data_IF_483968488119
#
_entry.id   IF_483968488119
#
_cell.length_a   1.000
_cell.length_b   1.000
_cell.length_c   1.000
_cell.angle_alpha   90.00
_cell.angle_beta   90.00
_cell.angle_gamma   90.00
#
_symmetry.space_group_name_H-M   'P 1'
#
loop_
_entity.id
_entity.type
_entity.pdbx_description
1 polymer ?
#
# COMPACT_ATOMS: atom_id res chain seq x y z
N UNK A 1 50.40 -0.47 45.09
CA UNK A 1 49.90 0.87 44.78
C UNK A 1 49.47 0.63 43.12
N UNK A 2 48.25 0.39 42.63
CA UNK A 2 47.61 0.61 41.09
C UNK A 2 47.35 2.27 41.80
N UNK A 3 47.80 2.75 39.87
CA UNK A 3 46.68 3.00 38.74
C UNK A 3 48.19 4.41 38.23
N UNK A 4 48.40 3.89 37.06
CA UNK A 4 48.39 5.01 35.75
C UNK A 4 47.32 4.49 34.68
N UNK A 5 46.11 4.59 35.13
CA UNK A 5 45.37 4.86 33.74
C UNK A 5 45.81 5.27 32.28
N UNK A 6 45.88 4.59 31.56
CA UNK A 6 46.49 4.90 30.27
C UNK A 6 45.10 5.88 29.96
N UNK A 7 45.05 7.30 29.99
CA UNK A 7 44.22 7.90 29.24
C UNK A 7 45.08 8.41 28.05
N UNK A 8 44.24 7.67 26.99
CA UNK A 8 44.91 7.97 26.11
C UNK A 8 44.16 9.18 25.28
N UNK A 9 44.75 10.21 25.16
CA UNK A 9 44.92 11.70 24.84
C UNK A 9 44.43 11.86 23.55
N UNK A 10 43.85 11.86 23.34
CA UNK A 10 43.26 12.19 21.57
C UNK A 10 44.09 13.52 21.02
N UNK A 11 45.07 12.76 20.53
CA UNK A 11 46.16 14.24 19.73
C UNK A 11 45.45 14.63 18.32
N UNK A 12 44.32 15.30 18.99
CA UNK A 12 43.99 16.48 17.94
C UNK A 12 44.98 17.73 18.07
N UNK A 13 46.19 17.63 16.97
CA UNK A 13 47.24 18.71 16.99
C UNK A 13 46.17 19.69 15.93
N UNK A 14 46.34 21.25 16.26
CA UNK A 14 45.92 22.35 16.30
C UNK A 14 46.08 22.43 14.79
N UNK A 15 44.85 22.72 13.59
CA UNK A 15 45.09 23.67 12.58
C UNK A 15 44.30 22.98 11.45
N UNK A 16 45.76 22.32 11.06
CA UNK A 16 45.64 21.96 9.57
C UNK A 16 45.04 20.71 9.39
N UNK A 17 45.19 19.78 9.62
CA UNK A 17 44.78 18.32 9.59
C UNK A 17 43.23 18.46 9.96
N UNK A 18 42.62 19.49 11.25
CA UNK A 18 41.14 19.27 11.89
C UNK A 18 40.39 19.60 10.41
N UNK A 19 40.34 20.67 9.22
CA UNK A 19 39.99 21.10 8.42
C UNK A 19 39.70 20.33 7.19
N UNK A 20 40.54 19.30 7.14
CA UNK A 20 40.89 18.27 5.90
C UNK A 20 40.02 17.07 6.34
N UNK A 21 39.84 16.99 7.77
CA UNK A 21 39.24 15.77 8.16
C UNK A 21 38.21 16.15 8.63
N UNK A 22 37.88 17.69 8.58
CA UNK A 22 36.34 18.05 8.78
C UNK A 22 35.75 17.81 7.48
N UNK A 23 36.27 18.36 5.94
CA UNK A 23 35.82 17.94 4.71
C UNK A 23 35.76 16.85 4.67
N UNK A 24 36.22 15.84 5.08
CA UNK A 24 36.45 14.46 4.48
C UNK A 24 34.69 14.02 5.13
N UNK A 25 35.08 14.27 6.37
CA UNK A 25 33.89 13.62 7.18
C UNK A 25 32.16 14.41 6.36
N UNK A 26 32.30 15.36 6.45
CA UNK A 26 31.75 16.15 5.45
C UNK A 26 30.80 15.43 4.42
N UNK A 27 32.03 15.23 3.60
CA UNK A 27 31.33 14.44 2.22
C UNK A 27 31.11 13.33 2.33
N UNK A 28 31.49 12.40 3.53
CA UNK A 28 31.45 11.20 3.68
C UNK A 28 29.53 11.02 4.60
N UNK A 29 29.41 12.29 5.37
CA UNK A 29 28.05 12.52 5.50
C UNK A 29 27.04 12.89 4.73
N UNK A 30 27.36 13.51 3.77
CA UNK A 30 26.68 13.64 2.25
C UNK A 30 26.29 12.55 1.82
N UNK A 31 27.37 11.92 1.29
CA UNK A 31 27.14 10.69 0.72
C UNK A 31 26.64 9.72 1.19
N UNK A 32 26.43 9.19 2.69
CA UNK A 32 26.05 8.70 3.71
C UNK A 32 24.44 8.87 3.29
N UNK A 33 24.03 10.22 3.25
CA UNK A 33 22.52 10.95 3.15
C UNK A 33 21.97 10.95 1.44
N UNK A 34 23.12 11.35 0.70
CA UNK A 34 22.09 10.63 -0.48
C UNK A 34 21.99 9.18 -0.92
N UNK A 35 23.02 8.32 -0.11
CA UNK A 35 22.91 6.48 -0.41
C UNK A 35 21.36 6.65 0.40
N UNK A 36 21.26 7.30 1.51
CA UNK A 36 19.89 6.47 2.04
C UNK A 36 18.49 7.35 1.41
N UNK A 37 18.74 8.67 0.73
CA UNK A 37 17.84 9.25 -0.34
C UNK A 37 17.60 8.23 -1.35
N UNK A 38 18.81 7.91 -1.94
CA UNK A 38 18.55 7.16 -3.19
C UNK A 38 17.50 5.34 -2.83
N UNK A 39 17.94 4.78 -2.18
CA UNK A 39 17.43 3.63 -1.54
C UNK A 39 15.94 3.76 -1.01
N UNK A 40 15.46 5.04 -0.55
CA UNK A 40 14.13 5.45 -0.21
C UNK A 40 13.09 5.61 -1.22
N UNK A 41 14.22 6.53 -2.69
CA UNK A 41 13.36 6.53 -3.78
C UNK A 41 13.28 4.98 -4.30
N UNK A 42 14.34 4.09 -4.15
CA UNK A 42 14.05 2.74 -4.64
C UNK A 42 13.05 2.34 -4.47
N UNK A 43 12.80 2.06 -2.88
CA UNK A 43 11.76 1.27 -2.14
C UNK A 43 10.44 1.74 -2.62
N UNK A 44 10.33 3.16 -2.51
CA UNK A 44 9.25 3.92 -2.69
C UNK A 44 8.89 4.15 -4.18
N UNK A 45 9.58 3.81 -5.66
CA UNK A 45 9.36 3.32 -7.00
C UNK A 45 8.87 1.78 -6.66
N UNK A 46 9.55 0.41 -6.27
CA UNK A 46 9.02 -0.02 -5.74
C UNK A 46 7.77 -0.84 -5.70
N UNK A 47 7.08 0.15 -4.23
CA UNK A 47 6.16 0.36 -3.80
C UNK A 47 5.18 0.84 -4.64
N UNK A 48 5.17 1.79 -5.48
CA UNK A 48 4.20 2.19 -6.67
C UNK A 48 4.32 1.51 -7.44
N UNK A 49 5.15 0.59 -8.27
CA UNK A 49 5.58 -0.32 -8.95
C UNK A 49 3.87 -1.87 -8.31
N UNK A 50 4.68 -2.23 -6.91
CA UNK A 50 3.34 -2.74 -6.18
C UNK A 50 1.85 -2.28 -6.69
N UNK A 51 1.21 -1.01 -6.22
CA UNK A 51 0.69 -0.55 -6.03
C UNK A 51 -0.31 -0.18 -7.36
N UNK A 52 0.88 0.14 -8.61
CA UNK A 52 0.20 0.18 -9.72
C UNK A 52 -0.22 -1.20 -10.41
N UNK A 53 0.21 -2.08 -10.24
CA UNK A 53 0.02 -3.69 -10.61
C UNK A 53 -1.26 -4.20 -10.00
N UNK A 54 -1.17 -3.83 -8.57
CA UNK A 54 -2.55 -4.16 -7.86
C UNK A 54 -3.93 -3.34 -8.12
N UNK A 55 -3.52 -2.04 -8.51
CA UNK A 55 -4.98 -0.90 -9.33
C UNK A 55 -5.15 -1.77 -10.52
N UNK A 56 -4.03 -2.29 -11.61
CA UNK A 56 -4.58 -2.69 -13.03
C UNK A 56 -4.90 -4.37 -12.56
N UNK A 57 -4.78 -5.19 -11.45
CA UNK A 57 -5.38 -6.17 -11.32
C UNK A 57 -6.32 -6.08 -11.11
N UNK A 58 -6.65 -5.04 -10.18
CA UNK A 58 -8.00 -4.62 -9.22
C UNK A 58 -8.88 -4.15 -10.56
N UNK A 59 -8.54 -3.54 -11.54
CA UNK A 59 -9.19 -3.26 -12.79
C UNK A 59 -9.88 -4.39 -13.73
N UNK A 60 -8.70 -4.97 -13.79
CA UNK A 60 -9.07 -6.19 -14.71
C UNK A 60 -9.99 -7.08 -14.35
N UNK A 61 -10.11 -7.23 -12.72
CA UNK A 61 -11.03 -8.20 -12.04
C UNK A 61 -12.30 -7.22 -12.07
N UNK A 62 -12.27 -6.36 -11.94
CA UNK A 62 -13.56 -5.60 -11.76
C UNK A 62 -14.91 -5.41 -13.21
N UNK A 63 -13.27 -5.26 -14.05
CA UNK A 63 -13.57 -5.02 -15.77
C UNK A 63 -14.54 -6.33 -15.63
N UNK A 64 -13.82 -7.56 -15.72
CA UNK A 64 -14.09 -8.98 -15.62
C UNK A 64 -15.21 -9.39 -15.07
N UNK A 65 -15.45 -8.93 -13.61
CA UNK A 65 -16.66 -9.47 -13.08
C UNK A 65 -17.71 -8.05 -13.81
N UNK A 66 -17.63 -7.54 -14.02
CA UNK A 66 -18.51 -6.34 -15.05
C UNK A 66 -19.11 -7.15 -16.00
N UNK A 67 -18.15 -7.68 -16.72
CA UNK A 67 -18.62 -8.74 -18.24
C UNK A 67 -19.02 -10.06 -18.17
N UNK A 68 -18.92 -10.37 -17.11
CA UNK A 68 -19.06 -11.45 -16.60
C UNK A 68 -20.28 -11.92 -15.69
N UNK A 69 -20.86 -10.50 -16.03
CA UNK A 69 -22.41 -11.28 -14.76
C UNK A 69 -22.71 -11.18 -16.26
N UNK A 70 -23.24 -12.90 -16.57
CA UNK A 70 -24.23 -13.29 -17.10
C UNK A 70 -25.32 -12.96 -16.30
N UNK A 71 -26.37 -13.08 -16.32
CA UNK A 71 -27.58 -12.79 -16.03
C UNK A 71 -27.86 -14.22 -15.35
N UNK A 72 -27.28 -14.91 -14.68
CA UNK A 72 -27.62 -15.63 -13.53
C UNK A 72 -28.39 -15.66 -12.39
N UNK A 73 -29.69 -16.09 -12.87
CA UNK A 73 -31.11 -15.96 -12.35
C UNK A 73 -31.05 -15.32 -10.21
N UNK A 74 -30.83 -14.56 -10.18
CA UNK A 74 -31.36 -13.47 -8.97
C UNK A 74 -31.12 -11.76 -9.41
N UNK A 75 -31.85 -11.63 -9.32
CA UNK A 75 -33.03 -10.04 -10.29
C UNK A 75 -32.55 -9.22 -8.91
N UNK A 76 -30.99 -9.03 -8.32
CA UNK A 76 -30.64 -8.07 -7.18
C UNK A 76 -30.51 -6.84 -8.38
N UNK A 77 -31.60 -5.94 -8.84
CA UNK A 77 -30.75 -4.19 -9.10
C UNK A 77 -29.87 -3.61 -8.80
N UNK A 78 -29.30 -2.70 -9.78
CA UNK A 78 -27.73 -2.54 -9.83
C UNK A 78 -27.58 -1.78 -8.17
N UNK A 79 -28.73 -1.14 -7.33
CA UNK A 79 -28.44 -1.06 -6.15
C UNK A 79 -28.35 -1.80 -4.86
N UNK A 80 -28.68 -3.45 -5.50
CA UNK A 80 -29.03 -4.32 -4.23
C UNK A 80 -30.23 -4.54 -3.96
N UNK A 81 -31.05 -3.99 -4.55
CA UNK A 81 -32.68 -4.12 -4.55
C UNK A 81 -33.38 -5.36 -5.16
N UNK A 82 -33.76 -6.35 -4.14
CA UNK A 82 -34.77 -7.40 -4.92
C UNK A 82 -35.31 -6.72 -5.65
N UNK A 83 -35.08 -7.27 -7.32
CA UNK A 83 -36.28 -6.74 -7.47
C UNK A 83 -37.58 -8.21 -7.43
N UNK A 84 -38.30 -7.63 -7.03
CA UNK A 84 -39.69 -8.34 -6.66
C UNK A 84 -40.98 -8.34 -8.05
N UNK A 85 -41.11 -9.63 -8.59
CA UNK A 85 -41.49 -9.65 -9.91
C UNK A 85 -42.89 -9.74 -9.17
N UNK A 86 -44.07 -9.27 -9.67
CA UNK A 86 -45.27 -9.35 -9.31
C UNK A 86 -46.30 -9.83 -10.65
N UNK A 87 -46.27 -10.94 -10.38
CA UNK A 87 -47.56 -11.66 -11.62
C UNK A 87 -48.44 -12.41 -11.06
N UNK A 88 -49.55 -11.84 -12.35
CA UNK A 88 -50.88 -12.12 -12.08
C UNK A 88 -51.47 -13.53 -12.36
N UNK A 89 -51.70 -14.28 -10.99
CA UNK A 89 -52.43 -15.39 -10.78
C UNK A 89 -53.35 -15.27 -11.00
N UNK A 90 -54.50 -16.33 -11.12
CA UNK A 90 -55.64 -16.49 -10.67
C UNK A 90 -56.76 -15.88 -9.71
N UNK A 91 -56.07 -15.92 -8.89
CA UNK A 91 -56.50 -15.24 -7.47
C UNK A 91 -56.07 -13.32 -7.03
N UNK A 92 -55.45 -13.25 -8.19
CA UNK A 92 -54.70 -11.45 -8.15
C UNK A 92 -53.39 -11.74 -8.50
N UNK A 93 -52.96 -10.45 -8.06
CA UNK A 93 -51.44 -10.76 -8.16
C UNK A 93 -50.14 -11.28 -7.44
N UNK A 94 -49.58 -11.72 -7.53
CA UNK A 94 -48.66 -12.61 -6.57
C UNK A 94 -47.47 -12.30 -6.93
N UNK A 95 -47.03 -11.60 -6.12
CA UNK A 95 -45.15 -11.38 -5.79
C UNK A 95 -44.34 -12.68 -5.39
N UNK A 96 -43.18 -13.11 -6.74
CA UNK A 96 -42.53 -13.98 -6.09
C UNK A 96 -41.32 -13.32 -4.95
N UNK A 97 -41.31 -14.20 -3.92
CA UNK A 97 -40.16 -13.67 -2.72
C UNK A 97 -40.98 -13.08 -1.48
N UNK A 98 -42.52 -13.17 -1.07
CA UNK A 98 -42.66 -13.20 0.19
C UNK A 98 -42.71 -14.60 0.74
N UNK A 99 -42.76 -15.81 0.07
CA UNK A 99 -42.84 -17.13 0.66
C UNK A 99 -41.90 -17.60 1.61
N UNK A 100 -40.82 -17.32 1.92
CA UNK A 100 -39.64 -17.90 2.19
C UNK A 100 -39.95 -17.61 4.19
N UNK A 101 -39.89 -18.29 4.72
CA UNK A 101 -40.28 -18.12 6.12
C UNK A 101 -38.72 -18.38 6.70
N UNK A 102 -38.42 -16.55 7.01
CA UNK A 102 -37.89 -16.22 7.96
C UNK A 102 -37.37 -17.26 9.68
N UNK A 103 -36.51 -18.48 9.06
CA UNK A 103 -36.10 -19.09 10.09
C UNK A 103 -35.39 -18.31 11.26
#
# INVERSE_FOLDING_TARGET
>A
MTNTSNTSSPFFGNGAGGFLRDILAAVVAIAAAVLVFVLAMMLTAAFLFVFGAALLAAGVYWLWRKVRRPSTSREYGEDGVEILVATRGPKGWTVDGTNSPKS
#
